data_IF_468852898376
#
_entry.id   IF_468852898376
#
_cell.length_a   1.000
_cell.length_b   1.000
_cell.length_c   1.000
_cell.angle_alpha   90.00
_cell.angle_beta   90.00
_cell.angle_gamma   90.00
#
_symmetry.space_group_name_H-M   'P 1'
#
loop_
_entity.id
_entity.type
_entity.pdbx_description
1 polymer ?
#
# COMPACT_ATOMS: atom_id res chain seq x y z
N UNK A 1 -29.67 -9.30 -29.98
CA UNK A 1 -30.22 -8.70 -28.91
C UNK A 1 -29.50 -9.36 -27.81
N UNK A 2 -28.40 -8.85 -27.11
CA UNK A 2 -27.66 -9.92 -26.32
C UNK A 2 -28.51 -9.52 -24.72
N UNK A 3 -28.12 -10.66 -24.13
CA UNK A 3 -29.19 -10.54 -22.89
C UNK A 3 -27.77 -10.38 -21.85
N UNK A 4 -27.86 -9.45 -20.66
CA UNK A 4 -26.41 -9.09 -20.07
C UNK A 4 -26.81 -10.15 -18.91
N UNK A 5 -25.67 -10.48 -18.28
CA UNK A 5 -25.82 -11.72 -16.74
C UNK A 5 -26.05 -10.66 -15.84
N UNK A 6 -26.76 -11.47 -15.09
CA UNK A 6 -26.66 -10.33 -13.97
C UNK A 6 -25.40 -10.72 -12.85
N UNK A 7 -25.28 -8.95 -12.42
CA UNK A 7 -24.51 -8.89 -11.21
C UNK A 7 -24.43 -9.90 -10.26
N UNK A 8 -23.30 -10.23 -9.42
CA UNK A 8 -22.82 -11.30 -8.61
C UNK A 8 -23.55 -10.95 -6.97
N UNK A 9 -24.65 -10.01 -7.23
CA UNK A 9 -25.15 -9.70 -5.53
C UNK A 9 -26.73 -10.83 -6.05
N UNK A 10 -27.07 -10.86 -7.32
CA UNK A 10 -28.26 -11.13 -7.61
C UNK A 10 -28.14 -13.15 -7.42
N UNK A 11 -27.06 -13.12 -7.14
CA UNK A 11 -26.68 -15.00 -7.15
C UNK A 11 -26.89 -15.54 -5.97
N UNK A 12 -26.81 -14.21 -5.28
CA UNK A 12 -26.74 -14.87 -3.75
C UNK A 12 -27.93 -14.88 -3.26
N UNK A 13 -28.62 -14.15 -3.97
CA UNK A 13 -30.18 -14.28 -3.00
C UNK A 13 -31.15 -15.12 -3.49
N UNK A 14 -30.89 -16.07 -4.63
CA UNK A 14 -31.55 -16.97 -5.12
C UNK A 14 -31.17 -18.27 -3.99
N UNK A 15 -30.30 -18.39 -2.96
CA UNK A 15 -30.00 -19.66 -2.87
C UNK A 15 -30.82 -20.29 -1.14
N UNK A 16 -31.48 -19.01 -1.08
CA UNK A 16 -31.90 -19.24 0.54
C UNK A 16 -33.41 -19.60 0.65
N UNK A 17 -33.97 -20.15 -0.53
CA UNK A 17 -35.18 -20.79 -0.17
C UNK A 17 -35.28 -22.61 -0.60
N UNK A 18 -35.07 -23.64 -0.08
CA UNK A 18 -35.43 -24.64 0.35
C UNK A 18 -35.49 -25.42 1.30
N UNK A 19 -36.86 -26.36 1.56
CA UNK A 19 -36.85 -26.74 2.90
C UNK A 19 -36.43 -28.31 2.94
N UNK A 20 -35.90 -28.65 4.15
CA UNK A 20 -35.45 -29.75 4.53
C UNK A 20 -36.49 -30.92 4.85
N UNK A 21 -36.10 -32.14 3.71
CA UNK A 21 -36.22 -33.91 4.34
C UNK A 21 -35.63 -34.47 3.70
N UNK A 22 -35.09 -35.41 4.11
CA UNK A 22 -34.53 -36.81 3.48
C UNK A 22 -33.04 -36.66 3.09
N UNK A 23 -32.29 -36.43 3.65
CA UNK A 23 -30.86 -36.37 4.10
C UNK A 23 -29.36 -37.71 4.14
N UNK A 24 -30.20 -39.32 3.96
CA UNK A 24 -28.76 -40.04 4.11
C UNK A 24 -28.46 -40.79 2.63
N UNK A 25 -29.99 -41.12 1.86
CA UNK A 25 -29.32 -41.69 0.84
C UNK A 25 -29.11 -41.48 -0.78
N UNK A 26 -29.66 -39.91 -0.76
CA UNK A 26 -29.46 -39.21 -2.11
C UNK A 26 -27.31 -38.78 -1.72
N UNK A 27 -27.34 -38.41 -0.67
CA UNK A 27 -25.64 -37.85 -1.06
C UNK A 27 -24.68 -38.94 -1.37
N UNK A 28 -25.17 -40.42 -1.62
CA UNK A 28 -23.48 -41.31 -2.82
C UNK A 28 -24.21 -40.95 -4.03
N UNK A 29 -25.24 -40.85 -4.63
CA UNK A 29 -25.46 -40.83 -5.95
C UNK A 29 -25.10 -39.58 -6.22
N UNK A 30 -25.53 -38.36 -5.53
CA UNK A 30 -25.18 -36.74 -5.87
C UNK A 30 -23.28 -36.67 -5.91
N UNK A 31 -23.19 -37.54 -5.45
CA UNK A 31 -21.03 -37.72 -5.30
C UNK A 31 -20.95 -37.76 -6.63
N UNK A 32 -21.20 -38.88 -7.03
CA UNK A 32 -20.32 -39.39 -8.33
C UNK A 32 -21.00 -38.68 -9.45
N UNK A 33 -22.20 -38.23 -9.64
CA UNK A 33 -22.62 -37.32 -10.56
C UNK A 33 -22.28 -35.89 -10.59
N UNK A 34 -21.79 -35.29 -9.63
CA UNK A 34 -21.21 -34.53 -9.36
C UNK A 34 -19.96 -34.38 -9.91
N UNK A 35 -18.86 -35.16 -9.29
CA UNK A 35 -18.20 -35.61 -9.55
C UNK A 35 -17.67 -35.56 -11.34
N UNK A 36 -18.74 -36.16 -12.25
CA UNK A 36 -19.00 -36.37 -13.76
C UNK A 36 -19.31 -35.10 -14.29
N UNK A 37 -20.22 -34.42 -13.87
CA UNK A 37 -20.44 -33.11 -14.50
C UNK A 37 -19.59 -32.18 -14.19
N UNK A 38 -18.67 -31.84 -12.88
CA UNK A 38 -17.76 -31.16 -12.63
C UNK A 38 -16.27 -31.42 -13.72
N UNK A 39 -16.34 -33.26 -14.24
CA UNK A 39 -15.73 -33.03 -15.28
C UNK A 39 -15.89 -32.73 -16.80
N UNK A 40 -17.01 -32.65 -16.64
CA UNK A 40 -17.56 -32.18 -17.95
C UNK A 40 -18.06 -30.37 -18.03
N UNK A 41 -17.69 -30.06 -17.02
CA UNK A 41 -17.91 -28.22 -17.22
C UNK A 41 -16.27 -28.02 -17.49
N UNK A 42 -15.60 -28.79 -16.73
CA UNK A 42 -14.06 -28.54 -16.89
C UNK A 42 -13.69 -28.65 -18.04
N UNK A 43 -14.37 -29.64 -18.66
CA UNK A 43 -13.84 -29.96 -19.89
C UNK A 43 -14.72 -28.89 -21.78
N UNK A 44 -15.69 -28.86 -21.01
CA UNK A 44 -16.71 -27.39 -21.84
C UNK A 44 -15.99 -25.99 -21.64
N UNK A 45 -15.68 -25.67 -20.18
CA UNK A 45 -15.28 -24.38 -20.67
C UNK A 45 -13.68 -23.96 -21.28
N UNK A 46 -13.20 -24.61 -21.51
CA UNK A 46 -12.04 -24.21 -21.85
C UNK A 46 -11.93 -24.59 -23.50
N UNK A 47 -13.18 -24.42 -23.63
CA UNK A 47 -13.52 -24.73 -25.78
C UNK A 47 -14.29 -23.40 -26.46
N UNK A 48 -14.88 -22.76 -25.55
CA UNK A 48 -15.59 -21.28 -26.13
C UNK A 48 -15.44 -20.04 -25.33
N UNK A 49 -14.17 -19.28 -25.10
CA UNK A 49 -14.06 -17.92 -24.70
C UNK A 49 -12.36 -17.57 -25.59
N UNK A 50 -12.79 -16.20 -26.23
CA UNK A 50 -11.59 -15.76 -26.75
C UNK A 50 -9.71 -15.89 -25.96
N UNK A 51 -9.10 -16.54 -26.60
CA UNK A 51 -7.69 -16.68 -26.37
C UNK A 51 -6.57 -15.05 -25.75
N UNK A 52 -7.15 -14.65 -24.54
CA UNK A 52 -6.76 -13.97 -24.10
C UNK A 52 -5.81 -13.92 -23.01
N UNK A 53 -4.79 -14.26 -23.79
CA UNK A 53 -3.52 -14.39 -23.04
C UNK A 53 -3.00 -12.66 -21.81
N UNK A 54 -3.51 -13.04 -21.01
CA UNK A 54 -3.04 -12.18 -19.84
C UNK A 54 -1.90 -12.45 -18.99
N UNK A 55 -1.05 -11.04 -18.52
CA UNK A 55 -0.18 -11.86 -17.05
C UNK A 55 -0.70 -12.22 -15.90
N UNK A 56 -0.47 -13.50 -16.32
CA UNK A 56 -0.41 -13.92 -14.91
C UNK A 56 -0.13 -13.16 -13.93
N UNK A 57 -0.55 -13.29 -12.35
CA UNK A 57 0.47 -12.67 -11.08
C UNK A 57 1.55 -12.76 -10.90
N UNK A 58 2.15 -14.12 -11.41
CA UNK A 58 3.59 -13.80 -11.15
C UNK A 58 4.23 -13.39 -12.55
N UNK A 59 3.82 -13.25 -13.59
CA UNK A 59 4.39 -12.87 -14.82
C UNK A 59 4.64 -11.04 -14.55
N UNK A 60 3.34 -10.53 -14.07
CA UNK A 60 3.08 -9.66 -13.54
C UNK A 60 4.45 -8.70 -12.36
N UNK A 61 4.49 -10.34 -11.45
CA UNK A 61 5.07 -9.78 -9.91
C UNK A 61 7.15 -9.38 -10.59
N UNK A 62 7.19 -10.88 -11.71
CA UNK A 62 8.58 -10.20 -12.36
C UNK A 62 8.63 -9.42 -12.98
N UNK A 63 7.96 -8.47 -13.45
CA UNK A 63 7.94 -7.63 -14.85
C UNK A 63 8.36 -6.07 -13.66
N UNK A 64 7.53 -6.26 -12.58
CA UNK A 64 7.49 -4.91 -11.99
C UNK A 64 8.59 -5.05 -10.62
N UNK A 65 8.77 -6.21 -10.17
CA UNK A 65 10.24 -6.41 -9.41
C UNK A 65 10.93 -5.92 -10.02
N UNK A 66 11.90 -6.80 -11.12
CA UNK A 66 12.89 -6.27 -12.32
C UNK A 66 12.90 -4.56 -12.44
N UNK A 67 11.40 -3.77 -12.99
CA UNK A 67 11.22 -2.57 -13.00
C UNK A 67 12.21 -1.63 -11.60
N UNK A 68 11.35 -2.49 -10.53
CA UNK A 68 11.88 -1.66 -9.31
C UNK A 68 13.10 -1.82 -8.77
N UNK A 69 13.58 -3.26 -9.53
CA UNK A 69 15.28 -3.29 -9.07
C UNK A 69 15.94 -2.19 -9.58
N UNK A 70 15.59 -2.30 -11.34
CA UNK A 70 16.19 -1.19 -11.96
C UNK A 70 16.06 0.68 -11.27
N UNK A 71 15.12 1.04 -10.73
CA UNK A 71 14.93 2.09 -10.04
C UNK A 71 15.62 1.96 -9.02
N UNK A 72 15.70 1.03 -8.00
CA UNK A 72 16.55 0.41 -6.72
C UNK A 72 18.19 1.17 -6.81
N UNK A 73 18.63 0.64 -8.13
CA UNK A 73 20.13 0.88 -8.75
C UNK A 73 20.56 2.31 -9.61
N UNK A 74 19.44 2.50 -10.65
CA UNK A 74 19.69 3.99 -11.15
C UNK A 74 19.13 4.77 -10.83
N UNK A 75 18.31 5.06 -9.95
CA UNK A 75 17.77 6.26 -9.41
C UNK A 75 18.12 7.04 -8.30
N UNK A 76 18.73 8.07 -8.81
CA UNK A 76 19.41 9.18 -8.01
C UNK A 76 18.30 9.58 -6.99
N UNK A 77 19.20 9.86 -5.40
CA UNK A 77 18.26 10.38 -4.89
C UNK A 77 17.91 11.67 -5.02
N UNK A 78 16.84 12.39 -5.17
CA UNK A 78 16.40 13.64 -5.44
C UNK A 78 15.88 14.87 -4.11
N UNK A 79 15.72 13.85 -3.02
CA UNK A 79 14.87 14.81 -1.90
C UNK A 79 16.25 14.62 -0.93
N UNK A 80 16.19 15.75 -0.19
CA UNK A 80 17.32 15.87 0.46
C UNK A 80 16.66 15.59 2.17
N UNK A 81 15.35 15.64 2.51
CA UNK A 81 14.84 14.50 2.99
C UNK A 81 15.02 12.99 3.36
N UNK A 82 15.09 12.97 1.95
CA UNK A 82 15.61 11.57 2.17
C UNK A 82 16.58 11.09 2.33
N UNK A 83 17.69 12.22 2.54
CA UNK A 83 19.33 11.85 3.08
C UNK A 83 19.39 11.88 4.57
N UNK A 84 18.83 13.13 4.91
CA UNK A 84 19.25 13.81 6.14
C UNK A 84 17.68 13.60 7.35
N UNK A 85 17.07 13.21 6.99
CA UNK A 85 15.88 13.00 7.85
C UNK A 85 15.62 11.08 7.72
N UNK A 86 16.04 10.39 7.13
CA UNK A 86 15.94 8.82 7.11
C UNK A 86 17.49 8.23 6.84
N UNK A 87 17.87 8.51 5.75
CA UNK A 87 19.54 7.52 5.36
C UNK A 87 20.30 7.91 6.81
N UNK A 88 20.73 9.08 7.19
CA UNK A 88 21.63 9.90 8.41
C UNK A 88 21.25 8.86 9.41
N UNK A 89 19.78 9.13 9.42
CA UNK A 89 19.27 8.65 11.25
C UNK A 89 19.40 7.86 11.25
N UNK A 90 18.95 6.46 10.34
CA UNK A 90 19.05 5.07 10.12
C UNK A 90 20.59 4.98 10.45
N UNK A 91 21.46 5.53 9.70
CA UNK A 91 23.33 5.19 9.56
C UNK A 91 23.51 5.39 11.27
N UNK A 92 23.02 6.56 11.88
CA UNK A 92 23.63 6.51 13.64
C UNK A 92 22.50 5.89 14.30
N UNK A 93 21.85 5.00 13.76
CA UNK A 93 20.98 4.19 14.64
C UNK A 93 21.68 2.61 14.73
N UNK A 94 22.11 2.31 13.47
CA UNK A 94 22.85 0.76 13.15
C UNK A 94 24.28 1.67 13.54
N UNK A 95 25.01 2.49 13.66
CA UNK A 95 26.46 2.31 13.49
C UNK A 95 27.35 3.21 14.55
N UNK A 96 25.98 4.41 15.09
CA UNK A 96 26.30 5.21 16.38
C UNK A 96 26.88 6.04 15.43
N UNK A 97 27.20 6.64 14.32
CA UNK A 97 27.64 7.44 13.14
C UNK A 97 26.49 8.25 12.34
N UNK A 98 26.39 9.36 12.57
CA UNK A 98 25.38 9.36 11.40
C UNK A 98 24.90 10.78 12.10
N UNK A 99 24.31 11.93 10.91
CA UNK A 99 23.68 13.35 11.12
C UNK A 99 22.09 12.66 12.01
N UNK A 100 21.69 14.12 12.46
CA UNK A 100 20.04 13.57 12.67
C UNK A 100 19.74 15.78 12.57
N UNK A 101 18.45 15.43 12.43
CA UNK A 101 17.71 16.85 11.81
C UNK A 101 17.38 17.33 13.32
N UNK A 102 17.27 19.01 13.57
CA UNK A 102 16.53 19.43 14.56
C UNK A 102 14.97 18.51 14.57
N UNK A 103 14.38 17.82 13.71
CA UNK A 103 12.92 17.39 13.95
C UNK A 103 13.14 15.95 14.66
N UNK A 104 14.62 15.39 14.86
CA UNK A 104 14.56 13.94 15.57
C UNK A 104 15.28 14.88 17.00
N UNK A 105 15.14 16.33 17.24
CA UNK A 105 15.10 16.83 18.51
C UNK A 105 14.26 16.38 19.72
N UNK A 106 14.01 16.49 20.80
CA UNK A 106 13.33 15.75 21.86
C UNK A 106 12.26 17.05 21.87
N UNK A 107 12.66 18.56 21.88
CA UNK A 107 12.02 19.55 21.79
C UNK A 107 10.90 19.59 20.70
N UNK A 108 11.31 18.76 19.72
CA UNK A 108 9.93 19.27 19.00
C UNK A 108 9.86 17.71 17.87
N UNK A 109 10.13 16.63 18.22
CA UNK A 109 10.18 15.71 17.96
C UNK A 109 8.54 15.25 17.02
N UNK A 110 9.14 15.60 15.52
CA UNK A 110 8.53 15.42 14.72
C UNK A 110 8.43 14.70 13.69
N UNK A 111 9.28 13.32 13.68
CA UNK A 111 9.60 11.99 13.17
C UNK A 111 9.51 11.24 14.04
N UNK A 112 9.31 10.48 13.87
CA UNK A 112 8.82 8.73 14.55
C UNK A 112 10.57 7.64 14.16
N UNK A 113 10.95 7.47 15.45
CA UNK A 113 11.64 6.78 15.10
C UNK A 113 11.41 5.45 15.13
N UNK A 114 10.66 5.10 15.60
CA UNK A 114 9.36 3.95 15.61
C UNK A 114 9.69 3.37 13.40
N UNK A 115 9.38 4.32 12.96
CA UNK A 115 9.37 4.35 11.49
C UNK A 115 10.74 3.86 11.04
N UNK A 116 11.99 4.56 11.53
CA UNK A 116 13.50 4.04 11.51
C UNK A 116 13.68 2.81 12.07
N UNK A 117 13.56 2.46 12.82
CA UNK A 117 13.42 1.04 13.42
C UNK A 117 13.14 0.06 13.01
N UNK A 118 11.77 -0.09 12.24
CA UNK A 118 11.16 -0.64 11.07
C UNK A 118 12.04 -0.92 9.85
N UNK A 119 12.69 0.11 8.90
CA UNK A 119 13.42 0.30 8.24
C UNK A 119 14.98 -0.26 8.88
N UNK A 120 15.54 -0.10 9.84
CA UNK A 120 16.92 0.01 10.14
C UNK A 120 17.04 -1.75 11.07
N UNK A 121 16.18 -2.12 11.37
CA UNK A 121 16.25 -3.66 11.52
C UNK A 121 16.98 -4.74 10.55
N UNK A 122 16.22 -4.96 9.62
CA UNK A 122 16.55 -5.76 8.35
C UNK A 122 17.81 -5.07 7.97
N UNK A 123 18.12 -4.02 7.89
CA UNK A 123 19.55 -3.24 7.77
C UNK A 123 20.80 -3.93 8.67
N UNK A 124 20.43 -3.74 9.91
CA UNK A 124 21.08 -4.45 11.54
C UNK A 124 21.23 -6.18 11.41
N UNK A 125 20.11 -6.24 10.60
CA UNK A 125 20.31 -7.97 10.43
C UNK A 125 21.23 -8.59 9.71
N UNK A 126 20.88 -7.73 8.83
CA UNK A 126 22.23 -8.05 7.39
C UNK A 126 23.74 -6.98 7.63
N UNK A 127 23.60 -6.63 8.51
CA UNK A 127 25.16 -5.94 9.04
C UNK A 127 25.73 -7.30 9.94
N UNK A 128 25.07 -7.47 10.56
CA UNK A 128 25.48 -8.15 11.85
C UNK A 128 26.07 -9.73 11.44
N UNK A 129 24.69 -10.20 10.26
CA UNK A 129 25.46 -11.58 9.78
C UNK A 129 26.58 -11.54 8.77
N UNK A 130 26.51 -10.81 7.97
CA UNK A 130 27.83 -10.67 6.96
C UNK A 130 28.27 -9.73 6.74
N UNK A 131 28.56 -8.31 7.52
CA UNK A 131 29.21 -7.22 7.56
C UNK A 131 29.71 -7.03 6.36
N UNK A 132 28.81 -6.30 5.42
CA UNK A 132 29.34 -5.87 4.29
C UNK A 132 29.34 -4.69 3.89
N UNK A 133 29.97 -3.81 3.03
CA UNK A 133 30.13 -2.93 3.25
C UNK A 133 28.95 -1.87 2.98
N UNK A 134 28.81 -0.36 3.77
CA UNK A 134 27.95 0.76 3.83
C UNK A 134 27.17 1.05 2.24
N UNK A 135 27.78 0.74 1.42
CA UNK A 135 27.29 0.81 0.26
C UNK A 135 26.63 -0.21 -0.44
N UNK A 136 26.95 -1.58 -0.11
CA UNK A 136 25.58 -2.97 -0.19
C UNK A 136 24.30 -2.58 0.97
N UNK A 137 24.88 -1.82 2.14
CA UNK A 137 23.60 -1.96 3.05
C UNK A 137 22.44 -0.75 1.70
N UNK A 138 23.15 -0.12 2.02
CA UNK A 138 22.06 1.55 1.18
C UNK A 138 21.51 0.74 -0.26
N UNK A 139 22.02 -0.08 -1.24
CA UNK A 139 21.32 -0.86 -2.55
C UNK A 139 20.15 -2.25 -1.86
N UNK A 140 20.86 -2.71 -0.40
CA UNK A 140 20.07 -3.95 -0.12
C UNK A 140 18.66 -3.00 0.94
N UNK A 141 18.65 -1.92 1.26
CA UNK A 141 17.01 -1.51 1.94
C UNK A 141 16.42 -0.82 0.93
N UNK A 142 17.23 -0.55 -0.47
CA UNK A 142 16.51 -0.17 -1.68
C UNK A 142 15.52 -1.29 -2.44
N UNK A 143 16.47 -2.36 -2.55
CA UNK A 143 16.08 -3.65 -3.22
C UNK A 143 14.83 -3.89 -2.58
N UNK A 144 14.98 -3.86 -0.98
CA UNK A 144 13.88 -3.89 0.28
C UNK A 144 12.51 -3.42 0.00
N UNK A 145 13.20 -1.90 -0.31
CA UNK A 145 11.11 -1.05 -1.01
C UNK A 145 11.16 -1.33 -1.88
N UNK A 146 12.11 -1.52 -2.97
CA UNK A 146 11.46 -2.15 -4.35
C UNK A 146 10.60 -3.31 -4.55
N UNK A 147 10.53 -4.15 -3.16
CA UNK A 147 10.23 -5.36 -3.37
C UNK A 147 8.57 -5.38 -2.45
N UNK A 148 8.68 -4.43 -1.58
CA UNK A 148 7.75 -4.33 -0.93
C UNK A 148 6.25 -3.31 -2.00
N UNK A 149 7.33 -2.51 -2.51
CA UNK A 149 6.35 -1.72 -3.94
C UNK A 149 6.08 -2.93 -4.91
N UNK A 150 6.70 -3.93 -4.78
CA UNK A 150 5.77 -4.84 -6.21
C UNK A 150 4.93 -5.78 -5.29
N UNK A 151 4.81 -6.12 -4.20
CA UNK A 151 4.44 -7.11 -3.70
C UNK A 151 2.52 -6.10 -3.57
N UNK A 152 2.95 -4.48 -3.38
CA UNK A 152 1.69 -3.70 -3.22
C UNK A 152 1.03 -3.66 -4.78
N UNK A 153 1.78 -2.96 -5.60
CA UNK A 153 1.40 -2.79 -7.36
C UNK A 153 0.64 -4.17 -7.45
N UNK A 154 1.72 -5.84 -7.65
CA UNK A 154 0.90 -6.75 -7.85
C UNK A 154 -0.45 -7.29 -7.34
N UNK A 155 -0.96 -6.67 -5.82
CA UNK A 155 -2.45 -6.80 -5.61
C UNK A 155 -3.21 -6.17 -5.81
N UNK A 156 -2.89 -4.63 -6.28
CA UNK A 156 -3.25 -4.13 -6.66
C UNK A 156 -3.60 -3.89 -8.10
N UNK A 157 -3.32 -4.52 -8.95
CA UNK A 157 -2.90 -5.27 -10.27
C UNK A 157 -4.32 -6.29 -10.35
N UNK A 158 -3.90 -7.35 -9.37
CA UNK A 158 -5.15 -8.27 -8.98
C UNK A 158 -6.46 -7.74 -8.73
N UNK A 159 -6.52 -6.90 -8.19
CA UNK A 159 -7.54 -6.27 -7.49
C UNK A 159 -8.17 -5.37 -8.89
N UNK A 160 -7.97 -4.64 -9.71
CA UNK A 160 -8.26 -4.01 -10.98
C UNK A 160 -8.38 -4.95 -12.24
N UNK A 161 -7.81 -6.27 -12.65
CA UNK A 161 -8.32 -7.31 -13.43
C UNK A 161 -9.68 -8.37 -12.64
N UNK A 162 -9.78 -7.98 -11.59
CA UNK A 162 -10.64 -8.40 -10.95
C UNK A 162 -12.47 -7.74 -10.97
N UNK A 163 -12.05 -6.77 -10.30
CA UNK A 163 -13.28 -5.81 -10.69
C UNK A 163 -13.29 -4.99 -12.45
N UNK A 164 -12.79 -4.65 -12.69
CA UNK A 164 -12.94 -3.34 -13.97
C UNK A 164 -13.00 -4.75 -15.18
N UNK A 165 -12.03 -5.88 -14.59
CA UNK A 165 -11.29 -6.53 -16.12
C UNK A 165 -10.47 -6.76 -16.77
N UNK A 166 -9.96 -7.87 -17.08
CA UNK A 166 -8.20 -8.20 -17.57
C UNK A 166 -7.76 -6.76 -18.76
N UNK A 167 -8.33 -6.48 -19.51
CA UNK A 167 -7.77 -5.69 -20.72
C UNK A 167 -7.57 -3.92 -19.82
N UNK A 168 -8.41 -3.80 -19.12
CA UNK A 168 -7.94 -2.13 -18.04
C UNK A 168 -6.51 -2.75 -16.76
N UNK A 169 -6.70 -4.16 -16.74
CA UNK A 169 -6.12 -4.49 -15.73
C UNK A 169 -4.41 -4.36 -16.52
N UNK A 170 -4.62 -4.41 -17.82
CA UNK A 170 -3.09 -4.99 -18.55
C UNK A 170 -2.53 -3.47 -19.36
N UNK A 171 -3.67 -2.52 -19.40
CA UNK A 171 -3.29 -0.88 -19.25
C UNK A 171 -2.62 -0.36 -18.22
N UNK A 172 -2.83 -0.55 -16.72
CA UNK A 172 -2.65 0.04 -15.90
C UNK A 172 -1.58 -0.79 -15.45
N UNK A 173 -1.09 -2.28 -15.84
CA UNK A 173 -0.01 -2.62 -15.52
C UNK A 173 1.32 -2.22 -16.48
N UNK A 174 0.96 -1.68 -17.63
CA UNK A 174 1.96 -0.71 -19.10
C UNK A 174 2.39 0.57 -17.84
N UNK A 175 1.01 0.91 -17.20
CA UNK A 175 1.14 2.30 -16.61
C UNK A 175 2.12 2.22 -15.44
N UNK A 176 1.88 1.29 -14.54
CA UNK A 176 3.13 1.04 -13.20
C UNK A 176 4.29 0.98 -14.07
N UNK A 177 4.69 -0.33 -14.33
CA UNK A 177 5.76 -0.54 -15.17
C UNK A 177 7.10 0.86 -15.56
N UNK A 178 6.22 1.50 -16.67
CA UNK A 178 6.87 2.98 -17.33
C UNK A 178 6.64 3.90 -16.92
N UNK A 179 5.47 4.54 -15.65
CA UNK A 179 5.57 5.70 -14.66
C UNK A 179 6.92 5.91 -14.28
N UNK A 180 7.51 7.34 -14.70
CA UNK A 180 8.58 7.71 -13.87
C UNK A 180 8.48 7.93 -12.81
N UNK A 181 6.90 8.30 -12.15
CA UNK A 181 7.04 8.28 -10.85
C UNK A 181 6.86 7.87 -10.26
N UNK A 182 6.43 6.66 -10.17
CA UNK A 182 6.80 5.25 -9.87
C UNK A 182 8.01 4.94 -9.51
N UNK A 183 9.20 5.05 -11.00
CA UNK A 183 9.93 4.56 -11.00
C UNK A 183 11.20 5.63 -9.97
N UNK A 184 11.00 6.55 -9.71
CA UNK A 184 11.17 7.69 -8.51
C UNK A 184 11.10 6.86 -7.51
N UNK A 185 9.58 7.54 -6.88
CA UNK A 185 9.10 7.12 -5.51
C UNK A 185 9.24 5.60 -5.03
N UNK A 186 9.33 4.48 -6.31
CA UNK A 186 9.45 3.25 -5.32
C UNK A 186 10.67 2.78 -4.72
N UNK A 187 12.04 3.36 -4.64
CA UNK A 187 12.94 3.27 -3.69
C UNK A 187 13.29 4.21 -3.29
N UNK A 188 12.90 5.71 -3.18
CA UNK A 188 13.07 6.45 -2.35
C UNK A 188 12.48 6.06 -0.85
N UNK A 189 13.96 6.18 0.17
CA UNK A 189 13.69 6.50 1.76
C UNK A 189 12.48 7.69 2.18
N UNK A 190 11.06 7.24 1.95
CA UNK A 190 10.61 8.83 2.68
C UNK A 190 9.21 7.91 3.27
N UNK A 191 8.08 8.49 3.98
CA UNK A 191 7.43 7.83 4.67
C UNK A 191 6.03 8.26 3.36
N UNK A 192 6.53 9.61 2.61
CA UNK A 192 5.58 9.37 1.06
C UNK A 192 5.26 7.86 0.78
N UNK A 193 6.48 7.70 0.13
CA UNK A 193 6.52 5.89 -0.12
C UNK A 193 6.07 5.43 0.68
N UNK A 194 6.10 4.96 1.92
CA UNK A 194 5.45 4.44 2.56
C UNK A 194 3.86 4.55 2.43
N UNK A 195 3.63 5.38 2.52
CA UNK A 195 2.07 5.72 2.64
C UNK A 195 1.36 5.51 0.94
N UNK A 196 2.18 5.48 -0.03
CA UNK A 196 1.89 5.42 -1.63
C UNK A 196 1.78 3.52 -1.50
N UNK A 197 2.66 3.08 -1.09
CA UNK A 197 2.65 1.56 -0.80
C UNK A 197 1.16 0.48 -0.14
N UNK A 198 1.23 1.43 0.86
CA UNK A 198 -0.15 1.31 1.64
C UNK A 198 -1.66 1.63 1.51
N UNK A 199 -1.45 2.70 0.35
CA UNK A 199 -2.99 3.19 0.09
C UNK A 199 -2.76 2.65 -1.39
N UNK A 200 -2.11 2.24 -2.19
CA UNK A 200 -2.00 1.13 -3.49
C UNK A 200 -2.95 -0.15 -2.53
N UNK A 201 -2.14 -1.43 -1.11
CA UNK A 201 -2.96 -1.73 -0.86
C UNK A 201 -4.55 -1.63 -0.22
N UNK A 202 -4.47 -0.32 0.24
CA UNK A 202 -6.03 -0.19 0.83
C UNK A 202 -7.51 -0.29 -0.27
N UNK A 203 -6.28 1.16 -1.56
CA UNK A 203 -7.48 0.60 -2.73
C UNK A 203 -7.41 -1.12 -3.37
N UNK A 204 -6.97 -1.52 -3.43
CA UNK A 204 -6.75 -3.25 -3.73
C UNK A 204 -7.59 -3.95 -2.96
N UNK A 205 -7.58 -3.77 -1.52
CA UNK A 205 -8.75 -4.59 -0.49
C UNK A 205 -9.73 -3.83 -0.34
N UNK A 206 -9.98 -2.88 -0.85
CA UNK A 206 -11.13 -1.49 -0.78
C UNK A 206 -12.30 -2.61 -2.30
N UNK A 207 -11.54 -2.51 -3.53
CA UNK A 207 -12.03 -3.10 -4.29
C UNK A 207 -11.86 -4.53 -4.24
N UNK A 208 -11.78 -5.43 -3.49
CA UNK A 208 -12.06 -6.70 -3.50
C UNK A 208 -12.92 -6.81 -1.92
N UNK A 209 -13.58 -6.07 -1.64
CA UNK A 209 -14.32 -5.37 -0.38
C UNK A 209 -13.59 -6.27 0.81
N UNK A 210 -12.52 -6.07 0.78
CA UNK A 210 -11.87 -6.85 2.46
C UNK A 210 -11.66 -5.30 3.17
N UNK A 211 -12.89 -4.90 3.81
CA UNK A 211 -12.77 -3.64 4.47
C UNK A 211 -11.70 -3.04 5.75
N UNK A 212 -11.70 -4.14 6.66
CA UNK A 212 -10.58 -4.69 7.68
C UNK A 212 -9.31 -4.44 7.31
N UNK A 213 -8.96 -4.70 5.81
CA UNK A 213 -7.67 -4.73 5.61
C UNK A 213 -7.30 -3.45 4.50
N UNK A 214 -8.73 -2.85 3.95
CA UNK A 214 -8.46 -1.49 3.76
C UNK A 214 -8.42 -0.23 4.85
N UNK A 215 -8.98 -0.30 5.76
CA UNK A 215 -8.63 0.58 6.81
C UNK A 215 -7.48 0.60 7.41
N UNK A 216 -7.01 -0.90 7.36
CA UNK A 216 -5.81 -1.03 8.15
C UNK A 216 -4.81 -0.97 7.43
N UNK A 217 -4.49 -0.55 6.06
CA UNK A 217 -3.20 -0.24 5.26
C UNK A 217 -3.58 1.28 5.38
N UNK A 218 -4.79 1.69 5.13
CA UNK A 218 -4.92 3.49 5.47
C UNK A 218 -4.31 4.01 6.66
N UNK A 219 -4.98 3.29 7.47
CA UNK A 219 -4.05 3.55 9.23
C UNK A 219 -2.86 3.45 9.23
N UNK A 220 -2.25 2.48 8.80
CA UNK A 220 -0.51 2.78 8.35
C UNK A 220 -0.32 3.52 7.61
N UNK A 221 -0.68 3.56 6.35
CA UNK A 221 -0.18 4.65 5.39
C UNK A 221 -0.17 6.28 6.16
N UNK A 222 -0.95 6.54 7.20
CA UNK A 222 -1.44 7.85 7.32
C UNK A 222 -0.84 7.83 8.73
N UNK A 223 -0.76 6.71 9.70
CA UNK A 223 -0.22 7.07 10.99
C UNK A 223 1.40 6.78 11.08
N UNK A 224 2.07 6.19 10.81
CA UNK A 224 3.28 5.71 10.49
C UNK A 224 3.90 6.34 9.28
N UNK A 225 3.61 6.43 7.98
CA UNK A 225 3.94 6.93 7.06
C UNK A 225 3.53 8.89 7.13
N UNK A 226 2.19 9.00 6.69
CA UNK A 226 2.62 10.37 6.51
C UNK A 226 1.12 11.00 6.75
N UNK A 227 0.35 11.76 7.92
CA UNK A 227 -0.46 11.91 8.32
C UNK A 227 -1.55 12.50 7.26
N UNK A 228 -1.19 13.66 6.78
CA UNK A 228 -1.84 13.94 5.53
C UNK A 228 -2.14 12.75 4.28
N UNK A 229 -1.56 11.78 4.18
CA UNK A 229 -2.43 11.11 3.30
C UNK A 229 -3.67 10.49 4.05
N UNK A 230 -4.01 10.74 5.06
CA UNK A 230 -5.61 10.23 5.51
C UNK A 230 -6.16 10.28 4.81
N UNK A 231 -6.25 11.88 3.87
CA UNK A 231 -7.05 12.14 3.25
C UNK A 231 -7.57 11.03 1.92
N UNK A 232 -6.42 10.14 1.37
CA UNK A 232 -6.80 9.41 0.29
C UNK A 232 -8.19 8.12 0.87
N UNK A 233 -8.18 8.44 2.54
CA UNK A 233 -8.94 7.19 2.78
C UNK A 233 -10.33 7.45 2.86
N UNK A 234 -10.80 9.22 2.18
CA UNK A 234 -12.09 9.39 2.50
C UNK A 234 -13.23 8.70 1.39
N UNK A 235 -12.38 8.29 0.16
CA UNK A 235 -13.52 7.21 -0.48
C UNK A 235 -14.11 6.14 -0.16
N UNK A 236 -12.58 5.65 0.73
CA UNK A 236 -13.11 3.91 1.79
C UNK A 236 -13.84 4.28 2.66
N UNK A 237 -13.97 4.94 3.36
CA UNK A 237 -14.79 5.80 4.82
C UNK A 237 -16.25 5.88 4.04
N UNK A 238 -16.28 6.96 2.77
CA UNK A 238 -17.50 7.20 2.50
C UNK A 238 -18.19 5.95 2.06
N UNK A 239 -17.64 5.35 0.95
CA UNK A 239 -18.66 3.52 0.80
C UNK A 239 -19.20 3.02 1.93
N UNK A 240 -18.30 2.81 3.54
CA UNK A 240 -18.50 2.18 4.18
C UNK A 240 -19.31 2.72 4.85
N UNK A 241 -19.55 4.36 5.28
CA UNK A 241 -20.25 4.72 6.23
C UNK A 241 -21.93 5.18 5.54
N UNK A 242 -21.87 5.42 4.01
CA UNK A 242 -22.67 6.24 3.16
C UNK A 242 -23.58 5.18 2.34
N UNK A 243 -22.51 4.43 1.87
CA UNK A 243 -23.27 3.43 0.58
C UNK A 243 -23.68 1.76 1.24
N UNK A 244 -22.48 1.66 2.21
CA UNK A 244 -22.89 0.37 2.93
C UNK A 244 -23.23 0.13 4.26
N UNK A 245 -23.81 1.42 5.04
CA UNK A 245 -24.11 1.73 6.23
C UNK A 245 -22.93 0.56 7.29
N UNK A 246 -21.91 0.43 6.98
CA UNK A 246 -21.20 -0.32 8.19
C UNK A 246 -20.86 0.21 9.35
N UNK A 247 -21.14 0.63 10.06
CA UNK A 247 -20.84 2.22 10.81
C UNK A 247 -20.01 1.38 11.95
N UNK A 248 -20.37 -0.10 12.78
CA UNK A 248 -19.65 -1.01 13.68
C UNK A 248 -18.46 -1.06 12.97
N UNK A 249 -18.50 -2.02 12.10
CA UNK A 249 -17.52 -2.15 11.27
C UNK A 249 -16.41 -1.66 11.23
N UNK A 250 -16.61 -0.10 10.73
CA UNK A 250 -15.76 0.88 10.54
C UNK A 250 -15.11 1.22 11.85
N UNK A 251 -15.92 1.47 12.57
CA UNK A 251 -15.45 2.14 14.22
C UNK A 251 -14.17 0.88 14.48
N UNK A 252 -14.88 -0.13 14.85
CA UNK A 252 -14.08 -1.58 15.76
C UNK A 252 -12.76 -1.62 14.32
N UNK A 253 -12.97 -1.52 12.86
CA UNK A 253 -11.64 -1.46 12.54
C UNK A 253 -10.81 -0.61 12.35
N UNK A 254 -11.32 0.20 12.63
CA UNK A 254 -10.42 1.82 12.66
C UNK A 254 -9.88 2.02 14.29
N UNK A 255 -10.49 1.18 14.72
CA UNK A 255 -10.00 1.51 16.36
C UNK A 255 -8.69 0.41 16.51
N UNK A 256 -9.41 -0.37 16.32
CA UNK A 256 -8.17 -1.79 16.49
C UNK A 256 -6.94 -1.70 15.60
N UNK A 257 -7.49 -0.59 14.34
CA UNK A 257 -6.13 -0.64 13.25
C UNK A 257 -5.08 0.64 14.11
N UNK A 258 -5.88 1.46 14.39
CA UNK A 258 -5.11 2.89 15.35
C UNK A 258 -4.24 2.48 16.70
N UNK A 259 -4.79 1.55 17.60
CA UNK A 259 -4.40 0.83 18.49
C UNK A 259 -3.13 0.08 18.33
N UNK A 260 -3.17 -0.84 17.47
CA UNK A 260 -1.93 -1.69 16.96
C UNK A 260 -0.96 -0.67 16.59
N UNK A 261 -0.92 0.30 15.83
CA UNK A 261 -0.42 1.16 15.15
C UNK A 261 0.28 2.12 16.24
N UNK A 262 -0.64 3.08 16.85
CA UNK A 262 -0.16 4.11 17.88
C UNK A 262 0.32 3.32 19.12
N UNK A 263 -0.22 2.05 20.17
CA UNK A 263 0.37 1.72 20.91
C UNK A 263 2.00 1.64 21.01
N UNK A 264 2.27 0.72 19.82
CA UNK A 264 3.91 0.29 20.21
C UNK A 264 4.56 1.25 19.47
N UNK A 265 3.98 2.34 18.82
CA UNK A 265 5.01 3.51 17.87
C UNK A 265 5.26 4.72 18.83
N UNK A 266 4.01 5.02 19.97
CA UNK A 266 4.35 5.67 20.82
C UNK A 266 4.81 5.49 22.29
N UNK A 267 5.09 4.00 22.59
CA UNK A 267 5.88 3.27 23.76
C UNK A 267 7.33 4.00 22.97
N UNK A 268 7.48 2.90 21.67
CA UNK A 268 9.25 2.97 21.42
C UNK A 268 9.43 4.57 21.14
N UNK A 269 8.90 5.93 20.90
CA UNK A 269 9.11 7.01 20.63
C UNK A 269 9.28 7.59 21.38
N UNK A 270 8.69 7.45 22.56
CA UNK A 270 8.73 7.92 23.68
C UNK A 270 9.42 7.85 25.10
N UNK A 271 9.92 6.49 24.73
CA UNK A 271 11.39 5.89 25.23
C UNK A 271 12.41 6.63 24.67
N UNK A 272 12.27 6.88 23.45
CA UNK A 272 13.83 7.53 22.73
C UNK A 272 14.05 9.07 22.94
N UNK A 273 13.07 9.21 22.95
CA UNK A 273 12.80 11.07 23.24
C UNK A 273 13.11 11.57 24.85
N UNK A 274 12.80 10.42 25.24
CA UNK A 274 12.56 10.61 27.23
C UNK A 274 11.02 11.49 27.29
N UNK A 275 10.42 11.54 26.47
CA UNK A 275 9.06 12.44 26.96
C UNK A 275 7.83 11.66 25.98
N UNK A 276 6.70 12.20 26.48
CA UNK A 276 5.25 11.03 25.92
C UNK A 276 5.35 12.07 24.26
N UNK A 277 5.85 10.88 23.51
CA UNK A 277 5.84 12.04 22.39
C UNK A 277 4.45 10.89 21.13
N UNK A 278 3.73 11.76 20.24
CA UNK A 278 3.13 11.53 19.37
C UNK A 278 3.13 11.95 18.20
N UNK A 279 4.57 11.66 17.35
CA UNK A 279 5.23 11.75 15.93
C UNK A 279 3.86 12.30 15.13
N UNK A 280 3.11 11.53 14.46
CA UNK A 280 2.07 12.35 13.59
C UNK A 280 1.13 13.59 13.97
N UNK A 281 0.78 13.50 15.52
CA UNK A 281 0.29 14.40 16.18
C UNK A 281 1.07 15.90 16.31
N UNK A 282 2.30 15.71 16.49
CA UNK A 282 3.20 16.41 16.30
C UNK A 282 3.57 17.56 15.40
N UNK A 283 3.80 16.32 14.34
CA UNK A 283 3.69 17.36 12.89
C UNK A 283 2.38 17.78 12.06
N UNK A 284 1.58 17.39 12.39
CA UNK A 284 -0.05 18.15 12.06
C UNK A 284 -0.05 18.85 13.34
N UNK A 285 0.23 19.51 14.38
CA UNK A 285 0.01 20.60 14.92
C UNK A 285 0.92 21.93 14.66
N UNK A 286 2.61 20.71 14.40
CA UNK A 286 3.27 22.15 13.61
C UNK A 286 3.19 22.46 12.63
N UNK A 287 2.85 21.66 11.71
CA UNK A 287 2.40 22.23 10.34
C UNK A 287 1.22 22.87 9.92
N UNK A 288 0.04 22.97 10.89
CA UNK A 288 -1.56 23.52 10.29
C UNK A 288 -1.68 24.26 11.51
N UNK A 289 -1.38 24.23 13.13
CA UNK A 289 -1.37 24.87 13.50
C UNK A 289 -0.17 25.81 14.57
N UNK A 290 0.84 25.44 13.67
CA UNK A 290 1.71 26.09 14.51
C UNK A 290 2.59 27.46 14.22
N UNK A 291 1.55 28.04 12.67
CA UNK A 291 2.33 29.18 11.77
C UNK A 291 3.46 29.03 11.22
N UNK A 292 4.72 28.46 11.73
CA UNK A 292 5.30 28.39 10.86
C UNK A 292 5.70 26.38 9.75
N UNK A 293 4.07 27.15 9.04
CA UNK A 293 4.21 25.63 8.52
C UNK A 293 5.20 25.56 6.86
N UNK A 294 4.42 24.82 5.90
CA UNK A 294 5.47 24.47 4.81
C UNK A 294 5.70 26.26 4.12
N UNK A 295 5.24 26.88 4.33
CA UNK A 295 5.30 28.49 3.91
C UNK A 295 6.77 28.88 4.78
N UNK A 296 7.61 28.05 5.33
CA UNK A 296 9.05 28.08 5.50
C UNK A 296 10.20 28.25 4.47
N UNK A 297 9.36 27.40 3.65
CA UNK A 297 10.08 27.44 2.31
C UNK A 297 9.89 27.73 0.95
N UNK A 298 8.52 28.89 0.91
CA UNK A 298 8.03 29.37 0.17
C UNK A 298 6.68 29.34 -0.13
N UNK A 299 5.92 30.23 -1.01
CA UNK A 299 4.66 29.83 -1.50
C UNK A 299 4.54 29.85 -3.32
N UNK A 300 4.38 28.76 -3.87
CA UNK A 300 3.74 28.54 -4.56
C UNK A 300 2.29 29.08 -5.28
N UNK A 301 1.82 29.99 -6.66
CA UNK A 301 0.88 30.24 -6.73
C UNK A 301 0.25 28.70 -7.43
N UNK A 302 -1.32 28.87 -6.78
CA UNK A 302 -2.01 27.65 -7.82
C UNK A 302 -1.77 27.23 -8.84
N UNK A 303 -1.34 28.04 -9.75
CA UNK A 303 -0.92 27.35 -10.97
C UNK A 303 0.15 26.19 -11.07
N UNK A 304 1.33 26.43 -10.08
CA UNK A 304 2.45 26.19 -10.30
C UNK A 304 2.03 24.43 -10.01
N UNK A 305 0.89 23.99 -9.39
CA UNK A 305 0.54 22.66 -9.27
C UNK A 305 -0.19 22.21 -10.30
N UNK A 306 -0.86 22.69 -11.37
CA UNK A 306 -1.23 22.30 -12.37
C UNK A 306 0.00 22.25 -13.38
N UNK A 307 0.71 23.30 -13.81
CA UNK A 307 1.85 23.40 -14.73
C UNK A 307 2.74 22.21 -14.28
N UNK A 308 3.15 21.98 -12.94
CA UNK A 308 3.77 20.93 -12.52
C UNK A 308 3.62 19.31 -12.73
N UNK A 309 2.05 18.99 -13.00
CA UNK A 309 1.24 18.00 -13.12
C UNK A 309 1.42 17.65 -14.78
N UNK A 310 1.32 18.84 -15.38
CA UNK A 310 2.04 18.45 -17.21
C UNK A 310 3.22 18.19 -17.27
N UNK A 311 4.26 18.70 -16.43
CA UNK A 311 5.71 19.08 -16.96
C UNK A 311 5.96 16.97 -16.32
N UNK A 312 5.43 16.97 -15.47
CA UNK A 312 5.84 15.63 -14.70
C UNK A 312 5.58 14.28 -15.26
N UNK A 313 4.67 14.78 -16.41
CA UNK A 313 3.25 13.94 -17.52
C UNK A 313 2.60 13.09 -16.06
N UNK A 314 2.60 13.63 -14.87
CA UNK A 314 1.48 12.99 -14.03
C UNK A 314 -0.09 12.73 -13.88
N UNK A 315 -0.12 13.54 -14.77
CA UNK A 315 -1.69 13.29 -15.31
C UNK A 315 -2.09 12.29 -16.43
N UNK A 316 -0.89 11.88 -17.44
CA UNK A 316 -1.07 10.54 -17.93
C UNK A 316 -0.33 9.15 -17.71
N UNK A 317 0.61 9.68 -16.63
CA UNK A 317 1.26 8.21 -15.68
C UNK A 317 0.51 8.79 -14.08
N UNK A 318 0.10 7.67 -13.98
CA UNK A 318 -0.30 7.78 -12.45
C UNK A 318 0.99 7.77 -12.05
N UNK A 319 1.53 8.72 -10.98
CA UNK A 319 2.70 8.72 -10.51
C UNK A 319 2.37 8.31 -8.60
#
# INVERSE_FOLDING_TARGET
MVKSQPSFRLRQNASQNIPRSSKKDAAKKTVKNQQQSTKIERKVGDSTGSNLTFPSGDIAFKALLSARFCAAIWSHITDCDETFNYWEPTHFLVFKKGLQTWEYSPQFALRSYFYLLIHATPIWIYHKLLQPNPLLLFYFSRCLLGLICAFSEVYYYKAICKEFGVHIGRICLVFQIFSPGMFIASTAYLPSTFAMYNFTAACAAWWQQKYSLAIFFTALGSLLGWPFAALLGLPIAFDMLVQKKLYKDFILCSTVSALIILVPMIAVDSYIYGRLVVAPFNIVRYNVLGGAGPELYGTEPFSYYIINGFLNFNMIWPS
#
